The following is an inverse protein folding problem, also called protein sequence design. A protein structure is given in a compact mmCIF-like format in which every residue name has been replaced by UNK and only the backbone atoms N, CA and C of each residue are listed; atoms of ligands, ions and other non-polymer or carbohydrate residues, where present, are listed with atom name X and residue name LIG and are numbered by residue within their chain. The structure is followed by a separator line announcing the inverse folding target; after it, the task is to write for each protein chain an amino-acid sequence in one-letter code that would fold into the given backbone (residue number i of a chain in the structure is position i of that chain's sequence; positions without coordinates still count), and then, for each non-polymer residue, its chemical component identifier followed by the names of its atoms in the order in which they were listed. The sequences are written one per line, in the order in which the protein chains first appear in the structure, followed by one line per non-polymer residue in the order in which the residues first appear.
data_IF_304401902214
#
_entry.id   IF_304401902214
#
_cell.length_a   1.000
_cell.length_b   1.000
_cell.length_c   1.000
_cell.angle_alpha   90.00
_cell.angle_beta   90.00
_cell.angle_gamma   90.00
#
_symmetry.space_group_name_H-M   'P 1'
#
loop_
_entity.id
_entity.type
_entity.pdbx_description
1 polymer ?
#
# COMPACT_ATOMS: atom_id res chain seq x y z
N UNK A 1 -35.03 -27.07 34.73
CA UNK A 1 -33.22 -27.63 34.07
C UNK A 1 -32.69 -26.05 34.92
N UNK A 2 -31.53 -26.83 35.89
CA UNK A 2 -30.91 -26.13 36.15
C UNK A 2 -29.97 -25.55 35.05
N UNK A 3 -29.70 -24.04 35.13
CA UNK A 3 -28.62 -23.60 34.36
C UNK A 3 -27.56 -23.09 34.87
N UNK A 4 -26.28 -23.71 34.55
CA UNK A 4 -25.03 -24.07 34.97
C UNK A 4 -24.71 -22.18 34.85
N UNK A 5 -24.83 -21.67 35.45
CA UNK A 5 -24.54 -19.95 35.05
C UNK A 5 -23.01 -20.26 35.24
N UNK A 6 -22.26 -19.39 34.32
CA UNK A 6 -20.86 -18.95 34.72
C UNK A 6 -20.46 -18.14 35.67
N UNK A 7 -19.51 -18.62 36.41
CA UNK A 7 -18.97 -18.02 37.66
C UNK A 7 -18.27 -17.00 37.45
N UNK A 8 -18.51 -15.46 38.57
CA UNK A 8 -17.68 -14.80 38.29
C UNK A 8 -15.92 -14.92 38.17
N UNK A 9 -15.61 -15.83 39.00
CA UNK A 9 -14.04 -16.29 39.28
C UNK A 9 -13.66 -16.57 37.44
N UNK A 10 -14.45 -17.84 36.73
CA UNK A 10 -14.15 -18.26 35.34
C UNK A 10 -14.61 -17.03 34.47
N UNK A 11 -15.07 -16.18 34.79
CA UNK A 11 -15.26 -14.90 34.01
C UNK A 11 -13.43 -14.14 34.09
N UNK A 12 -13.23 -13.66 35.54
CA UNK A 12 -12.26 -13.00 35.57
C UNK A 12 -10.64 -13.65 34.80
N UNK A 13 -11.19 -15.10 35.12
CA UNK A 13 -9.41 -15.85 34.32
C UNK A 13 -9.65 -15.86 32.56
N UNK A 14 -10.85 -15.52 32.07
CA UNK A 14 -10.89 -16.06 30.82
C UNK A 14 -10.70 -14.06 30.24
N UNK A 15 -11.21 -13.29 30.98
CA UNK A 15 -10.70 -11.91 30.60
C UNK A 15 -9.02 -11.80 30.80
N UNK A 16 -8.53 -12.15 31.85
CA UNK A 16 -7.03 -12.12 31.96
C UNK A 16 -6.18 -12.98 30.93
N UNK A 17 -6.72 -13.74 30.02
CA UNK A 17 -6.36 -14.56 29.23
C UNK A 17 -6.43 -14.19 27.88
N UNK A 18 -7.51 -13.79 27.56
CA UNK A 18 -7.48 -12.88 26.47
C UNK A 18 -7.05 -11.55 26.63
N UNK A 19 -6.56 -10.83 28.19
CA UNK A 19 -5.48 -9.73 27.61
C UNK A 19 -4.53 -9.91 27.65
N UNK A 20 -3.69 -10.78 28.34
CA UNK A 20 -2.21 -11.75 27.49
C UNK A 20 -2.46 -11.59 25.87
N UNK A 21 -3.44 -12.63 25.33
CA UNK A 21 -3.37 -12.95 24.08
C UNK A 21 -3.59 -11.24 23.25
N UNK A 22 -4.22 -10.69 23.93
CA UNK A 22 -4.48 -9.32 22.88
C UNK A 22 -3.47 -8.60 22.75
N UNK A 23 -2.71 -8.44 23.88
CA UNK A 23 -0.97 -7.35 23.99
C UNK A 23 -0.47 -8.18 23.11
N UNK A 24 -0.40 -9.32 22.40
CA UNK A 24 0.63 -9.91 21.18
C UNK A 24 0.16 -9.90 20.26
N UNK A 25 -0.93 -9.91 19.79
CA UNK A 25 -2.12 -10.35 18.45
C UNK A 25 -1.99 -9.21 18.14
N UNK A 26 -2.67 -7.83 18.66
CA UNK A 26 -2.79 -6.93 17.95
C UNK A 26 -1.47 -6.31 17.17
N UNK A 27 -0.31 -6.03 18.03
CA UNK A 27 0.61 -5.81 17.36
C UNK A 27 1.50 -6.23 15.81
N UNK A 28 0.75 -7.88 15.99
CA UNK A 28 1.02 -8.41 14.15
C UNK A 28 -0.07 -8.22 13.67
N UNK A 29 -1.34 -8.24 14.06
CA UNK A 29 -2.21 -7.86 13.28
C UNK A 29 -2.63 -6.14 12.93
N UNK A 30 -1.93 -5.59 12.80
CA UNK A 30 -1.44 -4.21 12.61
C UNK A 30 -0.72 -4.35 11.17
N UNK A 31 0.36 -4.53 11.46
CA UNK A 31 1.62 -5.12 10.91
C UNK A 31 0.80 -5.91 9.60
N UNK A 32 0.41 -6.61 9.59
CA UNK A 32 -0.14 -7.20 8.58
C UNK A 32 -1.22 -6.62 7.68
N UNK A 33 -2.11 -5.94 8.50
CA UNK A 33 -3.05 -4.99 7.62
C UNK A 33 -2.30 -3.82 7.16
N UNK A 34 -0.88 -3.62 7.62
CA UNK A 34 0.26 -1.98 6.57
C UNK A 34 0.32 -2.74 5.58
N UNK A 35 0.99 -3.82 5.48
CA UNK A 35 1.67 -5.41 4.35
C UNK A 35 0.78 -5.22 3.00
N UNK A 36 -0.23 -5.49 3.65
CA UNK A 36 -1.17 -5.71 3.11
C UNK A 36 -2.16 -4.51 2.36
N UNK A 37 -2.35 -3.18 2.93
CA UNK A 37 -2.46 -1.62 2.53
C UNK A 37 -1.21 -1.56 1.31
N UNK A 38 -0.18 -1.64 1.81
CA UNK A 38 1.23 -1.21 1.04
C UNK A 38 1.04 -2.37 -0.82
N UNK A 39 1.03 -3.50 -0.35
CA UNK A 39 0.80 -4.65 -1.70
C UNK A 39 -0.78 -4.05 -2.32
N UNK A 40 -1.67 -3.92 -1.76
CA UNK A 40 -2.74 -2.97 -2.76
C UNK A 40 -2.57 -1.80 -3.28
N UNK A 41 -1.89 -1.10 -2.66
CA UNK A 41 -1.83 0.50 -3.67
C UNK A 41 -0.61 0.14 -4.44
N UNK A 42 0.56 -0.68 -4.40
CA UNK A 42 1.47 -0.88 -5.06
C UNK A 42 0.73 -2.19 -6.78
N UNK A 43 -0.10 -2.99 -6.06
CA UNK A 43 -1.07 -3.01 -7.22
C UNK A 43 -1.36 -2.09 -8.11
N UNK A 44 -2.69 -1.61 -7.50
CA UNK A 44 -3.16 -0.47 -8.09
C UNK A 44 -2.35 0.15 -9.55
N UNK A 45 -1.22 1.15 -8.43
CA UNK A 45 -0.24 1.62 -9.32
C UNK A 45 0.51 1.01 -10.10
N UNK A 46 0.74 -0.32 -10.50
CA UNK A 46 1.53 -1.14 -11.24
C UNK A 46 0.78 -1.70 -12.53
N UNK A 47 -0.93 -1.99 -12.30
CA UNK A 47 -1.62 -2.25 -13.54
C UNK A 47 -1.70 -0.84 -14.27
N UNK A 48 -1.12 0.08 -13.90
CA UNK A 48 -1.72 1.23 -15.03
C UNK A 48 -0.24 1.32 -15.76
N UNK A 49 0.40 0.30 -15.53
CA UNK A 49 1.87 1.03 -16.70
C UNK A 49 1.32 0.63 -17.57
N UNK A 50 1.03 -0.12 -18.08
CA UNK A 50 0.57 -0.67 -19.38
C UNK A 50 0.20 1.28 -20.29
N UNK A 51 -0.90 1.38 -19.57
CA UNK A 51 -1.73 2.07 -19.73
C UNK A 51 -0.84 3.70 -20.04
N UNK A 52 0.06 4.15 -19.21
CA UNK A 52 0.81 4.84 -19.11
C UNK A 52 2.20 4.73 -20.43
N UNK A 53 2.79 3.52 -20.83
CA UNK A 53 3.33 3.11 -22.01
C UNK A 53 2.54 3.42 -23.30
N UNK A 54 1.51 3.10 -23.06
CA UNK A 54 0.42 3.73 -24.40
C UNK A 54 0.43 4.89 -24.96
N UNK A 55 -0.13 5.56 -24.06
CA UNK A 55 -0.36 7.09 -24.27
C UNK A 55 1.07 7.87 -24.30
N UNK A 56 2.20 7.38 -23.86
CA UNK A 56 3.67 8.06 -23.22
C UNK A 56 3.99 7.83 -24.84
N UNK A 57 3.86 6.72 -25.22
CA UNK A 57 4.44 6.47 -26.98
C UNK A 57 4.07 7.51 -27.65
N UNK A 58 2.34 7.26 -27.85
CA UNK A 58 1.57 8.61 -28.42
C UNK A 58 2.40 9.56 -28.65
N UNK A 59 3.78 9.98 -27.97
CA UNK A 59 4.23 11.11 -27.56
C UNK A 59 2.99 12.10 -27.01
N UNK A 60 2.33 11.68 -26.28
CA UNK A 60 1.23 12.41 -25.12
C UNK A 60 1.94 12.49 -23.50
N UNK A 61 1.48 13.47 -22.83
CA UNK A 61 2.16 13.80 -21.49
C UNK A 61 1.28 12.77 -20.54
N UNK A 62 1.32 11.86 -20.01
CA UNK A 62 -0.06 10.58 -19.23
C UNK A 62 -0.40 11.41 -18.20
N UNK A 63 -1.43 11.45 -17.74
CA UNK A 63 -2.15 11.85 -16.75
C UNK A 63 -2.87 10.47 -16.07
N UNK A 64 -3.51 10.51 -15.06
CA UNK A 64 -4.44 9.39 -14.02
C UNK A 64 -5.14 9.03 -15.09
N UNK A 65 -6.14 10.02 -16.04
CA UNK A 65 -7.27 9.61 -16.64
C UNK A 65 -7.08 9.01 -17.89
N UNK A 66 -6.17 9.57 -18.39
CA UNK A 66 -5.48 9.15 -20.12
C UNK A 66 -4.86 7.58 -20.01
N UNK A 67 -4.62 7.17 -18.64
CA UNK A 67 -3.74 5.89 -18.57
C UNK A 67 -4.77 4.84 -17.75
N UNK A 68 -6.37 5.43 -17.77
CA UNK A 68 -7.31 4.55 -17.22
C UNK A 68 -7.42 4.34 -15.86
N UNK A 69 -6.53 5.32 -15.17
CA UNK A 69 -6.76 5.58 -13.71
C UNK A 69 -7.82 6.26 -13.24
N UNK A 70 -8.05 6.14 -12.20
CA UNK A 70 -8.91 7.10 -11.14
C UNK A 70 -8.34 7.55 -9.88
N UNK A 71 -8.47 8.51 -9.31
CA UNK A 71 -7.86 8.75 -8.00
C UNK A 71 -9.02 10.16 -7.29
N UNK A 72 -9.33 9.85 -5.95
CA UNK A 72 -8.50 8.83 -5.17
C UNK A 72 -9.49 7.65 -5.71
N UNK A 73 -8.91 6.24 -5.36
CA UNK A 73 -9.39 5.25 -4.75
C UNK A 73 -9.53 4.74 -3.25
N UNK A 74 -10.03 3.64 -2.74
CA UNK A 74 -10.18 2.92 -1.76
C UNK A 74 -9.02 2.93 -0.52
N UNK A 75 -7.58 2.79 -1.62
CA UNK A 75 -6.55 2.71 -1.19
C UNK A 75 -4.73 3.44 -1.79
N UNK A 76 -5.18 4.13 -2.50
CA UNK A 76 -4.53 5.13 -3.38
C UNK A 76 -5.17 6.82 -3.25
N UNK A 77 -4.31 7.71 -3.13
CA UNK A 77 -4.33 8.81 -3.56
C UNK A 77 -3.17 8.98 -4.76
N UNK A 78 -3.62 8.86 -6.45
CA UNK A 78 -2.68 8.83 -7.20
C UNK A 78 -2.07 9.57 -8.18
N UNK A 79 -1.02 9.79 -8.09
CA UNK A 79 -0.38 11.00 -8.87
C UNK A 79 0.11 10.25 -9.89
N UNK A 80 0.11 10.87 -11.61
CA UNK A 80 1.00 10.43 -13.20
C UNK A 80 1.55 11.82 -13.13
N UNK A 81 3.20 11.78 -13.87
CA UNK A 81 3.63 12.50 -14.28
C UNK A 81 4.91 12.06 -15.15
N UNK A 82 4.60 12.88 -16.66
CA UNK A 82 5.59 11.95 -17.63
C UNK A 82 6.24 13.28 -18.09
N UNK A 83 7.96 13.13 -19.00
CA UNK A 83 8.28 14.10 -19.57
C UNK A 83 8.32 13.53 -21.05
N UNK A 84 7.88 13.72 -21.81
CA UNK A 84 7.97 13.21 -23.05
C UNK A 84 9.24 13.65 -23.68
N UNK A 85 10.13 14.75 -23.72
CA UNK A 85 11.22 14.95 -24.36
C UNK A 85 12.58 14.05 -23.65
N UNK A 86 12.56 13.89 -22.18
CA UNK A 86 13.56 13.33 -21.54
C UNK A 86 13.31 11.32 -21.32
N UNK A 87 12.18 11.34 -21.47
CA UNK A 87 11.65 10.12 -21.43
C UNK A 87 11.46 9.41 -20.26
N UNK A 88 11.40 10.16 -19.27
CA UNK A 88 10.70 10.42 -17.81
C UNK A 88 9.91 9.98 -17.69
N UNK A 89 9.24 9.17 -16.40
CA UNK A 89 8.02 9.39 -15.95
C UNK A 89 7.83 9.04 -14.26
N UNK A 90 7.10 8.94 -14.06
CA UNK A 90 6.41 8.59 -12.51
C UNK A 90 4.73 8.21 -12.73
N UNK A 91 4.41 6.82 -11.63
CA UNK A 91 3.20 7.37 -11.27
C UNK A 91 3.34 7.03 -9.66
N UNK A 92 2.51 7.36 -8.99
CA UNK A 92 2.98 7.48 -7.65
C UNK A 92 1.28 7.36 -6.83
N UNK A 93 1.18 6.85 -5.45
CA UNK A 93 -0.05 6.40 -4.78
C UNK A 93 0.88 7.01 -3.47
N UNK A 94 -0.41 7.98 -3.12
CA UNK A 94 -0.58 8.21 -1.41
C UNK A 94 -1.13 7.04 -0.67
N UNK A 95 -0.60 6.31 0.07
CA UNK A 95 -1.55 5.39 0.84
C UNK A 95 -2.70 5.63 1.45
N UNK A 96 -3.83 5.51 1.35
CA UNK A 96 -5.46 5.87 1.85
C UNK A 96 -5.63 4.73 3.51
N UNK A 97 -6.44 5.19 3.95
CA UNK A 97 -7.55 3.70 4.87
C UNK A 97 -6.73 2.51 5.23
N UNK A 98 -4.88 3.25 5.95
CA UNK A 98 -4.26 2.47 6.54
C UNK A 98 -3.83 2.83 7.53
N UNK A 99 -3.18 1.11 8.43
CA UNK A 99 -2.62 1.68 9.41
C UNK A 99 -1.43 3.12 9.56
N UNK A 100 -1.69 3.71 11.06
CA UNK A 100 -0.48 4.69 11.20
C UNK A 100 0.81 4.88 10.25
N UNK A 101 1.77 2.94 10.81
CA UNK A 101 2.75 3.04 10.00
C UNK A 101 2.95 2.90 8.72
N UNK A 102 1.92 2.83 7.88
CA UNK A 102 2.26 3.31 6.42
C UNK A 102 1.10 3.85 5.34
N UNK A 103 0.27 4.57 6.79
CA UNK A 103 -0.70 6.03 6.09
C UNK A 103 0.02 6.85 5.73
N UNK A 104 0.01 8.01 4.13
CA UNK A 104 0.15 8.83 4.06
C UNK A 104 1.71 8.76 3.49
N UNK A 105 1.97 7.73 3.63
CA UNK A 105 3.59 7.36 3.21
C UNK A 105 3.20 6.66 1.34
N UNK A 106 3.73 7.25 0.52
CA UNK A 106 4.01 7.45 -0.81
C UNK A 106 4.80 6.07 -1.54
N UNK A 107 4.47 5.17 -2.53
CA UNK A 107 4.72 3.84 -2.95
C UNK A 107 4.80 5.15 -4.48
N UNK A 108 6.26 5.10 -5.07
CA UNK A 108 6.53 5.65 -6.38
C UNK A 108 7.05 4.73 -7.24
N UNK A 109 6.37 4.58 -8.58
CA UNK A 109 7.30 4.14 -10.14
C UNK A 109 7.73 4.95 -10.58
N UNK A 110 8.61 5.05 -10.80
CA UNK A 110 9.82 5.96 -11.86
C UNK A 110 10.35 5.21 -12.98
N UNK A 111 9.70 5.79 -14.12
CA UNK A 111 10.24 5.38 -15.55
C UNK A 111 11.25 5.23 -15.76
N UNK A 112 12.53 5.10 -16.07
CA UNK A 112 13.39 5.24 -17.16
C UNK A 112 13.86 4.54 -18.32
N UNK A 113 13.85 5.35 -19.73
CA UNK A 113 13.77 5.28 -20.89
C UNK A 113 14.72 3.58 -21.01
N UNK A 114 15.48 3.37 -20.44
CA UNK A 114 16.61 2.24 -20.86
C UNK A 114 16.59 1.12 -19.37
N UNK A 115 16.36 1.47 -17.93
CA UNK A 115 16.46 0.92 -17.33
C UNK A 115 14.78 0.45 -16.64
N UNK A 116 13.87 0.66 -17.50
CA UNK A 116 12.29 0.12 -17.05
C UNK A 116 11.71 0.98 -15.73
N UNK A 117 10.73 0.00 -15.19
CA UNK A 117 9.95 0.52 -13.76
C UNK A 117 11.11 0.35 -12.88
N UNK A 118 11.15 0.94 -11.91
CA UNK A 118 11.69 1.33 -10.43
C UNK A 118 10.54 2.01 -9.60
N UNK A 119 10.36 1.01 -8.15
CA UNK A 119 9.51 0.92 -7.56
C UNK A 119 10.16 1.54 -6.38
N UNK A 120 9.81 2.96 -5.79
CA UNK A 120 10.74 3.63 -4.23
C UNK A 120 9.21 3.79 -3.06
N UNK A 121 10.10 3.88 -2.12
CA UNK A 121 8.66 4.45 -0.83
C UNK A 121 9.55 4.77 0.13
N UNK A 122 8.88 5.76 0.83
CA UNK A 122 8.88 6.23 2.11
C UNK A 122 8.41 5.51 3.08
N UNK A 123 7.88 4.37 2.71
CA UNK A 123 7.54 3.68 3.99
C UNK A 123 8.66 2.87 4.82
N UNK A 124 8.54 2.20 6.17
CA UNK A 124 9.08 1.53 6.71
C UNK A 124 9.80 0.61 5.84
N UNK A 125 10.87 -0.33 5.71
CA UNK A 125 11.06 -1.38 4.91
C UNK A 125 10.38 -2.50 5.68
N UNK A 126 10.41 -2.91 7.10
CA UNK A 126 9.39 -3.73 7.69
C UNK A 126 8.18 -3.86 6.78
N UNK A 127 7.53 -3.14 6.42
CA UNK A 127 5.88 -3.38 5.74
C UNK A 127 6.19 -3.23 4.59
N UNK A 128 7.26 -3.31 3.75
CA UNK A 128 7.01 -2.68 1.97
C UNK A 128 7.33 -4.05 1.61
N UNK A 129 6.92 -4.44 0.15
CA UNK A 129 7.07 -5.67 -0.74
C UNK A 129 8.58 -5.38 -1.16
N UNK A 130 9.14 -7.01 -0.97
CA UNK A 130 10.66 -7.04 -1.90
C UNK A 130 10.10 -6.49 -3.31
N UNK A 131 11.37 -5.86 -3.89
CA UNK A 131 11.87 -5.04 -5.02
C UNK A 131 11.44 -3.68 -5.49
N UNK A 132 10.60 -3.20 -4.35
CA UNK A 132 10.27 -1.73 -4.02
C UNK A 132 9.98 -0.89 -2.60
N UNK A 133 12.06 -0.75 -2.37
CA UNK A 133 12.57 -0.17 -1.33
C UNK A 133 12.85 1.40 -1.41
N UNK A 134 13.54 1.85 -0.07
CA UNK A 134 14.18 3.06 -0.32
C UNK A 134 14.94 3.58 -1.36
N UNK A 135 15.81 2.45 -1.96
CA UNK A 135 17.23 2.70 -2.76
C UNK A 135 16.54 2.31 -4.51
N UNK A 136 15.10 1.51 -4.76
CA UNK A 136 14.45 0.95 -5.96
C UNK A 136 15.95 -0.32 -6.20
N UNK A 137 15.83 -1.02 -5.59
CA UNK A 137 16.37 -2.32 -5.83
C UNK A 137 15.93 -3.54 -6.04
#
# INVERSE_FOLDING_TARGET
MRQKGFTLIELLIVVAIIGILATIGLPMYTTHQAKAKFTAGLAEITALKAGYEDVFNQGTVPTVALIGGTSPTANCKIDVAGDVATGVGSISCEILDAPAPVLGKAITLTRDATKGWKCATNAEEKYVAKGCGANGA
#
